data_IF_516348825416
#
_entry.id   IF_516348825416
#
_cell.length_a   1.000
_cell.length_b   1.000
_cell.length_c   1.000
_cell.angle_alpha   90.00
_cell.angle_beta   90.00
_cell.angle_gamma   90.00
#
_symmetry.space_group_name_H-M   'P 1'
#
loop_
_entity.id
_entity.type
_entity.pdbx_description
1 polymer ?
#
# COMPACT_ATOMS: atom_id res chain seq x y z
N UNK A 1 4.81 -24.27 -0.27
CA UNK A 1 5.12 -23.42 0.31
C UNK A 1 6.50 -23.13 0.05
N UNK A 2 6.90 -21.96 -0.40
CA UNK A 2 8.72 -21.19 -0.34
C UNK A 2 8.57 -20.37 1.33
N UNK A 3 9.97 -20.43 2.11
CA UNK A 3 9.84 -19.57 3.13
C UNK A 3 11.37 -19.16 3.46
N UNK A 4 11.71 -18.07 3.93
CA UNK A 4 12.74 -17.52 4.44
C UNK A 4 12.81 -17.17 5.66
N UNK A 5 13.94 -16.99 6.56
CA UNK A 5 13.60 -16.59 8.33
C UNK A 5 14.17 -15.04 7.91
N UNK A 6 14.07 -14.13 8.52
CA UNK A 6 14.59 -12.71 8.81
C UNK A 6 14.37 -12.33 10.41
N UNK A 7 15.30 -11.25 10.27
CA UNK A 7 15.52 -10.65 11.80
C UNK A 7 14.59 -9.35 11.70
N UNK A 8 14.00 -9.14 12.51
CA UNK A 8 13.89 -8.07 13.00
C UNK A 8 14.57 -6.37 12.71
N UNK A 9 14.69 -5.26 11.74
CA UNK A 9 15.66 -4.78 11.63
C UNK A 9 14.76 -3.40 12.45
N UNK A 10 15.07 -2.08 11.72
CA UNK A 10 15.12 -0.75 11.93
C UNK A 10 13.55 -0.68 12.05
N UNK A 11 12.36 0.00 13.04
CA UNK A 11 11.25 0.34 12.81
C UNK A 11 10.87 2.14 12.50
N UNK A 12 10.45 2.45 11.79
CA UNK A 12 9.88 3.77 11.80
C UNK A 12 8.42 3.98 11.52
N UNK A 13 8.37 5.09 11.88
CA UNK A 13 6.84 5.80 11.64
C UNK A 13 7.07 7.14 10.77
N UNK A 14 5.96 6.68 9.88
CA UNK A 14 5.67 7.86 8.91
C UNK A 14 4.78 8.59 9.01
N UNK A 15 4.59 9.97 8.17
CA UNK A 15 3.47 10.60 8.14
C UNK A 15 3.74 10.88 7.18
N UNK A 16 2.42 10.67 6.05
CA UNK A 16 2.46 11.71 4.97
C UNK A 16 1.79 13.09 4.64
N UNK A 17 1.09 14.27 4.10
CA UNK A 17 0.40 15.10 4.87
C UNK A 17 0.05 14.77 3.03
N UNK A 18 -1.12 16.47 3.43
CA UNK A 18 -2.26 16.12 2.28
C UNK A 18 -1.51 16.57 0.66
N UNK A 19 -1.79 15.86 -0.39
CA UNK A 19 -1.39 16.09 -1.78
C UNK A 19 -0.49 15.47 -1.80
N UNK A 20 0.31 14.49 -0.64
CA UNK A 20 1.41 13.50 -1.42
C UNK A 20 0.87 12.12 -1.91
N UNK A 21 1.45 11.16 -2.69
CA UNK A 21 0.78 10.08 -3.41
C UNK A 21 1.54 9.18 -2.16
N UNK A 22 0.63 8.41 -1.74
CA UNK A 22 1.17 7.08 -0.80
C UNK A 22 2.15 6.23 -1.38
N UNK A 23 1.88 5.27 -2.56
CA UNK A 23 3.12 4.33 -3.06
C UNK A 23 4.25 5.66 -3.62
N UNK A 24 4.23 6.53 -4.28
CA UNK A 24 5.56 7.21 -4.59
C UNK A 24 6.26 7.61 -3.07
N UNK A 25 5.49 8.19 -2.01
CA UNK A 25 6.27 8.52 -1.26
C UNK A 25 6.84 7.36 -0.48
N UNK A 26 6.40 6.17 -0.29
CA UNK A 26 6.89 4.88 0.17
C UNK A 26 8.28 4.57 -0.69
N UNK A 27 7.90 4.39 -1.88
CA UNK A 27 8.43 3.63 -2.64
C UNK A 27 10.42 4.69 -2.99
N UNK A 28 10.04 6.13 -2.48
CA UNK A 28 11.00 6.84 -2.27
C UNK A 28 12.13 6.56 -1.20
N UNK A 29 11.19 6.67 0.23
CA UNK A 29 11.95 6.54 1.36
C UNK A 29 12.43 5.01 1.50
N UNK A 30 11.50 3.60 0.73
CA UNK A 30 12.20 2.50 0.70
C UNK A 30 13.87 2.82 0.18
N UNK A 31 14.10 3.49 -1.13
CA UNK A 31 15.19 3.28 -1.86
C UNK A 31 16.09 4.40 -0.94
N UNK A 32 15.85 5.37 -0.27
CA UNK A 32 16.57 6.18 0.38
C UNK A 32 16.78 5.57 1.86
N UNK A 33 15.98 4.80 2.23
CA UNK A 33 16.55 3.92 3.13
C UNK A 33 17.41 2.77 3.17
N UNK A 34 17.51 2.05 2.09
CA UNK A 34 17.91 0.72 0.90
C UNK A 34 17.15 0.07 2.05
N UNK A 35 16.03 0.03 1.86
CA UNK A 35 15.10 -1.15 2.67
C UNK A 35 14.57 -2.24 1.83
N UNK A 36 15.00 -3.86 1.23
CA UNK A 36 14.60 -4.47 0.49
C UNK A 36 13.32 -5.44 1.23
N UNK A 37 13.23 -5.75 2.42
CA UNK A 37 11.73 -6.47 2.64
C UNK A 37 11.47 -5.68 4.07
N UNK A 38 10.21 -5.34 3.61
CA UNK A 38 9.64 -4.97 5.34
C UNK A 38 7.99 -5.54 5.36
N UNK A 39 7.51 -5.18 6.65
CA UNK A 39 5.93 -5.03 6.44
C UNK A 39 5.27 -3.65 7.18
N UNK A 40 4.39 -3.03 6.91
CA UNK A 40 4.07 -1.82 7.28
C UNK A 40 2.58 -1.56 7.57
N UNK A 41 1.93 -1.22 8.28
CA UNK A 41 0.32 -1.29 8.79
C UNK A 41 0.36 0.41 8.99
N UNK A 42 -0.93 0.77 8.33
CA UNK A 42 -0.82 2.23 7.83
C UNK A 42 -2.77 2.55 8.35
N UNK A 43 -3.30 3.78 8.53
CA UNK A 43 -4.32 4.31 8.73
C UNK A 43 -4.50 5.94 8.18
N UNK A 44 -5.26 6.31 7.41
CA UNK A 44 -5.88 7.78 7.65
C UNK A 44 -6.69 8.32 6.79
N UNK A 45 -6.71 8.81 5.67
CA UNK A 45 -7.47 9.21 4.56
C UNK A 45 -6.68 9.15 2.97
N UNK A 46 -7.35 8.82 2.57
CA UNK A 46 -6.92 9.13 1.05
C UNK A 46 -8.13 9.64 0.01
N UNK A 47 -7.89 10.78 -0.89
CA UNK A 47 -8.82 11.42 -1.75
C UNK A 47 -9.30 11.17 -2.99
N UNK A 48 -8.35 10.39 -3.63
CA UNK A 48 -8.71 9.65 -4.59
C UNK A 48 -7.41 8.50 -5.28
N UNK A 49 -8.30 7.59 -6.05
CA UNK A 49 -6.92 6.64 -6.93
C UNK A 49 -7.82 5.41 -7.15
N UNK A 50 -6.58 4.46 -6.78
CA UNK A 50 -7.53 3.15 -7.99
C UNK A 50 -7.21 2.00 -6.84
N UNK A 51 -8.52 0.83 -7.01
CA UNK A 51 -7.90 -0.11 -6.24
C UNK A 51 -8.44 -1.53 -6.89
N UNK A 52 -7.91 -2.66 -6.63
CA UNK A 52 -8.11 -3.91 -7.66
C UNK A 52 -8.54 -5.15 -6.44
N UNK A 53 -10.09 -4.87 -6.58
CA UNK A 53 -10.84 -5.40 -5.96
C UNK A 53 -10.57 -7.27 -6.27
N UNK A 54 -10.03 -7.26 -6.94
CA UNK A 54 -9.86 -9.29 -6.89
C UNK A 54 -9.76 -9.29 -9.03
N UNK A 55 -9.65 -10.41 -9.27
CA UNK A 55 -10.11 -10.81 -10.59
C UNK A 55 -11.27 -10.54 -11.10
N UNK A 56 -11.33 -10.35 -12.27
CA UNK A 56 -12.53 -10.27 -13.13
C UNK A 56 -13.08 -12.25 -13.85
N UNK A 57 -12.57 -12.65 -14.01
CA UNK A 57 -12.38 -14.43 -13.78
C UNK A 57 -10.83 -15.30 -12.88
N UNK A 58 -11.05 -16.05 -12.47
CA UNK A 58 -10.63 -16.96 -11.74
C UNK A 58 -8.94 -17.50 -12.62
N UNK A 59 -8.50 -16.94 -13.44
CA UNK A 59 -7.34 -17.80 -14.41
C UNK A 59 -5.82 -16.47 -14.28
N UNK A 60 -5.23 -17.04 -14.46
CA UNK A 60 -3.67 -17.05 -14.78
C UNK A 60 -3.50 -16.60 -16.39
N UNK A 61 -2.47 -15.71 -16.56
CA UNK A 61 -2.27 -14.41 -15.59
C UNK A 61 -3.68 -13.61 -15.00
N UNK A 62 -4.14 -12.93 -14.23
CA UNK A 62 -5.50 -12.74 -14.02
C UNK A 62 -6.00 -11.34 -14.47
N UNK A 63 -6.92 -10.92 -15.43
CA UNK A 63 -7.33 -10.08 -15.55
C UNK A 63 -7.75 -8.72 -14.21
N UNK A 64 -7.43 -7.86 -14.10
CA UNK A 64 -7.70 -7.53 -13.07
C UNK A 64 -9.25 -6.31 -12.96
N UNK A 65 -9.94 -6.41 -11.87
CA UNK A 65 -10.84 -5.77 -11.69
C UNK A 65 -10.58 -4.21 -10.95
N UNK A 66 -10.59 -2.86 -11.45
CA UNK A 66 -10.76 -2.14 -11.07
C UNK A 66 -11.75 -1.33 -10.44
N UNK A 67 -11.54 -0.76 -9.33
CA UNK A 67 -12.29 0.40 -8.76
C UNK A 67 -11.39 1.35 -8.42
N UNK A 68 -12.73 2.75 -9.24
CA UNK A 68 -12.26 4.04 -8.46
C UNK A 68 -12.58 4.48 -6.96
N UNK A 69 -11.91 5.40 -6.28
CA UNK A 69 -12.64 5.94 -5.40
C UNK A 69 -12.22 7.37 -5.40
N UNK A 70 -13.14 8.41 -5.36
CA UNK A 70 -13.06 9.51 -5.13
C UNK A 70 -13.88 10.27 -3.92
N UNK A 71 -13.45 11.89 -3.54
CA UNK A 71 -14.13 12.80 -2.44
C UNK A 71 -13.65 11.65 -1.26
N UNK A 72 -12.62 12.01 -0.95
CA UNK A 72 -11.83 11.26 0.41
C UNK A 72 -12.60 10.06 1.11
N UNK A 73 -11.75 9.56 1.19
CA UNK A 73 -12.47 7.84 1.86
C UNK A 73 -11.54 7.92 3.09
N UNK A 74 -11.83 6.81 4.13
CA UNK A 74 -11.05 6.29 5.72
C UNK A 74 -10.66 5.93 4.85
N UNK A 75 -9.05 4.65 5.23
CA UNK A 75 -7.73 3.95 5.00
C UNK A 75 -7.54 3.42 6.15
N UNK A 76 -7.40 2.06 6.56
CA UNK A 76 -6.61 1.26 6.96
C UNK A 76 -6.19 0.09 6.10
N UNK A 77 -4.48 -0.16 5.81
CA UNK A 77 -4.18 -0.82 5.40
C UNK A 77 -2.90 -1.57 5.96
N UNK A 78 -2.26 -2.44 5.09
CA UNK A 78 -1.27 -3.14 4.97
C UNK A 78 -0.28 -3.10 3.73
N UNK A 79 1.08 -2.29 3.99
CA UNK A 79 1.85 -3.09 2.74
C UNK A 79 3.42 -3.99 3.00
N UNK A 80 3.72 -4.52 1.90
CA UNK A 80 4.49 -5.57 1.96
C UNK A 80 5.68 -5.41 1.43
N UNK A 81 7.40 -5.01 1.17
CA UNK A 81 8.25 -5.42 0.31
C UNK A 81 8.72 -6.47 0.16
N UNK A 82 9.29 -6.60 -0.72
CA UNK A 82 10.10 -8.14 -1.36
C UNK A 82 11.11 -7.77 -2.49
N UNK A 83 12.18 -8.65 -2.31
CA UNK A 83 13.44 -8.48 -3.05
C UNK A 83 12.64 -9.20 -4.37
N UNK A 84 13.09 -8.17 -5.35
CA UNK A 84 13.05 -9.14 -6.80
C UNK A 84 14.51 -8.48 -8.06
N UNK A 85 14.34 -9.50 -8.98
CA UNK A 85 15.38 -9.24 -9.80
C UNK A 85 15.48 -7.61 -9.85
N UNK A 86 14.81 -7.16 -10.61
CA UNK A 86 14.33 -5.38 -11.16
C UNK A 86 14.65 -4.64 -9.48
N UNK A 87 14.70 -4.96 -8.34
CA UNK A 87 14.53 -4.29 -7.08
C UNK A 87 13.39 -4.84 -6.50
N UNK A 88 12.98 -3.76 -4.81
CA UNK A 88 12.36 -4.48 -4.49
C UNK A 88 10.64 -3.92 -4.75
N UNK A 89 10.27 -4.70 -4.32
CA UNK A 89 8.37 -4.39 -4.78
C UNK A 89 7.33 -3.97 -3.94
N UNK A 90 6.44 -3.59 -3.84
CA UNK A 90 6.15 -2.42 -3.10
C UNK A 90 4.96 -3.65 -3.31
N UNK A 91 3.74 -3.82 -2.46
CA UNK A 91 2.42 -4.47 -2.26
C UNK A 91 1.46 -3.89 -1.24
N UNK A 92 0.56 -3.29 -1.49
CA UNK A 92 -0.31 -2.62 -0.94
C UNK A 92 -2.02 -3.16 -0.99
N UNK A 93 -2.52 -3.63 0.20
CA UNK A 93 -4.10 -4.22 0.53
C UNK A 93 -4.98 -3.09 1.57
N UNK A 94 -5.49 -2.63 1.39
CA UNK A 94 -6.52 -1.62 2.22
C UNK A 94 -7.80 -1.60 2.33
N UNK A 95 -8.84 -1.76 2.95
CA UNK A 95 -10.54 -1.21 3.69
C UNK A 95 -10.14 -0.07 3.24
N UNK A 96 -10.89 0.88 2.28
CA UNK A 96 -11.49 2.32 2.20
C UNK A 96 -13.07 1.81 2.72
N UNK A 97 -13.71 3.21 3.63
CA UNK A 97 -14.50 3.57 3.95
C UNK A 97 -15.03 4.93 3.64
N UNK A 98 -16.15 4.92 2.98
CA UNK A 98 -17.04 6.46 3.46
C UNK A 98 -18.65 6.24 3.46
N UNK A 99 -18.75 6.78 4.40
CA UNK A 99 -20.31 6.51 4.67
C UNK A 99 -20.60 4.59 5.17
N UNK A 100 -21.43 4.42 4.21
CA UNK A 100 -21.98 3.12 4.36
C UNK A 100 -20.98 1.95 2.85
N UNK A 101 -20.27 2.70 2.32
CA UNK A 101 -19.93 1.68 1.63
C UNK A 101 -18.17 1.59 1.97
N UNK A 102 -17.90 0.12 1.22
CA UNK A 102 -16.30 0.32 1.66
C UNK A 102 -15.94 -0.56 0.46
N UNK A 103 -14.63 -0.37 -0.06
CA UNK A 103 -13.75 -0.95 -0.88
C UNK A 103 -12.51 -1.79 -0.35
N UNK A 104 -12.59 -2.81 -0.33
CA UNK A 104 -11.25 -4.09 -0.03
C UNK A 104 -10.58 -4.46 -1.45
N UNK A 105 -8.76 -3.95 -1.25
CA UNK A 105 -8.51 -4.02 -2.27
C UNK A 105 -7.38 -3.59 -2.32
N UNK A 106 -6.37 -3.90 -3.38
CA UNK A 106 -4.98 -3.84 -3.89
C UNK A 106 -4.56 -2.50 -4.40
N UNK A 107 -4.73 -0.90 -3.82
CA UNK A 107 -4.00 -0.39 -4.01
C UNK A 107 -3.28 -0.17 -5.31
N UNK A 108 -3.42 0.20 -6.24
CA UNK A 108 -2.60 0.96 -7.23
C UNK A 108 -2.61 2.10 -8.14
N UNK A 109 -1.59 2.06 -9.12
CA UNK A 109 -1.49 3.53 -9.81
C UNK A 109 -1.03 4.69 -9.02
N UNK A 110 -2.58 5.26 -8.45
CA UNK A 110 -2.17 6.59 -7.62
C UNK A 110 -2.97 6.61 -6.18
N UNK A 111 -2.61 7.12 -5.25
CA UNK A 111 -3.04 7.04 -3.69
C UNK A 111 -3.09 8.63 -3.47
N UNK A 112 -3.58 9.07 -3.50
CA UNK A 112 -3.78 10.82 -3.30
C UNK A 112 -3.81 10.99 -1.61
N UNK A 113 -3.01 11.36 -0.27
CA UNK A 113 -3.51 11.73 0.83
C UNK A 113 -4.13 12.93 1.06
N UNK A 114 -5.25 12.57 1.85
CA UNK A 114 -6.44 13.28 2.46
C UNK A 114 -5.84 13.64 4.01
N UNK A 115 -5.60 15.08 3.85
CA UNK A 115 -5.19 14.97 5.23
C UNK A 115 -4.04 14.59 6.02
N UNK A 116 -4.04 13.12 6.19
CA UNK A 116 -2.70 12.53 6.81
C UNK A 116 -3.21 10.99 6.27
N UNK A 117 -1.77 10.29 6.14
CA UNK A 117 -1.63 8.78 6.55
C UNK A 117 -0.36 9.07 7.55
N UNK A 118 -0.54 7.93 8.12
CA UNK A 118 0.42 7.70 9.48
C UNK A 118 0.91 6.05 9.03
N UNK A 119 1.82 5.63 9.24
CA UNK A 119 2.44 4.31 9.09
C UNK A 119 3.85 3.91 9.76
N UNK A 120 3.18 2.81 10.04
CA UNK A 120 4.52 2.19 11.01
C UNK A 120 5.07 1.01 10.45
N UNK A 121 6.43 1.28 10.07
CA UNK A 121 6.80 0.41 9.06
C UNK A 121 8.40 -0.69 9.92
N UNK A 122 7.99 -1.98 9.52
CA UNK A 122 9.40 -2.99 10.17
C UNK A 122 10.05 -3.72 8.75
N UNK A 123 11.14 -3.32 9.20
CA UNK A 123 12.23 -3.82 8.61
C UNK A 123 12.28 -4.93 8.44
N UNK A 124 13.22 -6.11 7.94
CA UNK A 124 12.64 -7.70 8.06
C UNK A 124 14.29 -7.81 6.88
#
# INVERSE_FOLDING_TARGET
MQYSEGRMGRVFVLRMDHGEDLIESLQKFLEEKRIESCTALFLGALRDGRTVTGPKMPEVPPSPNFEAYESAWEVLGMATVYPSADGPRLHIHSGLGRGRDALLGCIREKAEVYLVVEMVLFEI
#
